data_IF_430449945764
#
_entry.id   IF_430449945764
#
_cell.length_a   1.000
_cell.length_b   1.000
_cell.length_c   1.000
_cell.angle_alpha   90.00
_cell.angle_beta   90.00
_cell.angle_gamma   90.00
#
_symmetry.space_group_name_H-M   'P 1'
#
loop_
_entity.id
_entity.type
_entity.pdbx_description
1 polymer ?
#
# COMPACT_ATOMS: atom_id res chain seq x y z
N UNK A 1 -8.40 9.95 -33.95
CA UNK A 1 -8.67 9.22 -33.55
C UNK A 1 -8.17 8.18 -32.47
N UNK A 2 -7.68 8.12 -31.56
CA UNK A 2 -8.13 7.91 -29.85
C UNK A 2 -7.68 6.34 -29.68
N UNK A 3 -6.61 6.56 -29.06
CA UNK A 3 -5.55 5.34 -28.61
C UNK A 3 -6.38 6.11 -26.90
N UNK A 4 -7.44 5.80 -26.56
CA UNK A 4 -7.68 6.01 -25.34
C UNK A 4 -8.15 5.16 -24.73
N UNK A 5 -8.71 4.08 -25.42
CA UNK A 5 -8.98 2.29 -24.52
C UNK A 5 -8.36 1.88 -23.53
N UNK A 6 -6.64 2.57 -23.58
CA UNK A 6 -5.22 1.78 -22.45
C UNK A 6 -5.59 2.83 -21.47
N UNK A 7 -5.69 3.77 -21.72
CA UNK A 7 -6.00 4.82 -20.60
C UNK A 7 -6.95 5.00 -19.46
N UNK A 8 -8.19 4.78 -20.46
CA UNK A 8 -9.69 5.17 -19.56
C UNK A 8 -9.41 2.96 -18.70
N UNK A 9 -8.92 2.32 -19.11
CA UNK A 9 -8.82 1.01 -18.93
C UNK A 9 -7.86 0.49 -17.41
N UNK A 10 -6.48 1.72 -17.12
CA UNK A 10 -5.64 1.61 -16.29
C UNK A 10 -6.37 1.80 -14.73
N UNK A 11 -7.03 2.31 -14.57
CA UNK A 11 -8.16 2.69 -13.63
C UNK A 11 -8.41 1.34 -12.78
N UNK A 12 -9.81 0.82 -14.14
CA UNK A 12 -10.34 -0.68 -13.43
C UNK A 12 -9.53 -1.82 -13.59
N UNK A 13 -8.33 -1.77 -14.04
CA UNK A 13 -7.25 -3.21 -14.60
C UNK A 13 -6.51 -2.97 -13.30
N UNK A 14 -6.08 -2.13 -12.44
CA UNK A 14 -5.63 -1.42 -10.72
C UNK A 14 -6.47 -1.87 -10.05
N UNK A 15 -7.69 -1.94 -10.20
CA UNK A 15 -8.85 -2.07 -8.90
C UNK A 15 -8.42 -3.65 -8.86
N UNK A 16 -9.19 -4.61 -10.40
CA UNK A 16 -9.22 -6.03 -10.29
C UNK A 16 -8.03 -6.56 -9.90
N UNK A 17 -6.85 -5.86 -10.06
CA UNK A 17 -5.38 -6.56 -9.70
C UNK A 17 -5.69 -6.27 -8.17
N UNK A 18 -5.58 -5.47 -7.89
CA UNK A 18 -5.95 -5.27 -6.04
C UNK A 18 -6.76 -6.33 -5.51
N UNK A 19 -8.07 -6.60 -6.41
CA UNK A 19 -8.89 -7.47 -5.78
C UNK A 19 -8.52 -8.94 -5.93
N UNK A 20 -7.65 -8.55 -6.72
CA UNK A 20 -6.81 -10.72 -7.55
C UNK A 20 -5.95 -10.99 -6.17
N UNK A 21 -5.16 -9.77 -5.95
CA UNK A 21 -4.26 -9.94 -4.98
C UNK A 21 -4.38 -10.49 -3.37
N UNK A 22 -6.40 -10.05 -3.17
CA UNK A 22 -6.91 -10.32 -2.34
C UNK A 22 -7.56 -11.98 -2.11
N UNK A 23 -7.70 -12.03 -2.92
CA UNK A 23 -8.09 -13.87 -3.70
C UNK A 23 -6.91 -14.56 -3.67
N UNK A 24 -5.95 -14.23 -4.45
CA UNK A 24 -4.64 -14.68 -4.65
C UNK A 24 -3.78 -14.72 -3.49
N UNK A 25 -3.26 -15.91 -2.24
CA UNK A 25 -2.10 -15.72 -1.54
C UNK A 25 -1.11 -15.47 -2.33
N UNK A 26 -0.46 -14.59 -2.05
CA UNK A 26 1.00 -14.03 -2.08
C UNK A 26 1.62 -14.80 -1.69
N UNK A 27 3.58 -14.90 -1.64
CA UNK A 27 4.60 -15.07 -1.09
C UNK A 27 4.71 -14.02 -0.39
N UNK A 28 5.75 -14.65 0.84
CA UNK A 28 5.79 -13.05 1.79
C UNK A 28 6.34 -12.39 1.24
N UNK A 29 8.11 -12.67 0.66
CA UNK A 29 8.78 -12.04 -0.08
C UNK A 29 8.12 -10.72 -0.79
N UNK A 30 7.18 -10.95 -1.54
CA UNK A 30 6.67 -10.33 -2.88
C UNK A 30 5.86 -9.09 -1.88
N UNK A 31 4.91 -9.57 -0.65
CA UNK A 31 4.17 -8.68 -0.01
C UNK A 31 5.00 -7.95 0.74
N UNK A 32 6.28 -8.26 1.35
CA UNK A 32 7.24 -7.46 1.93
C UNK A 32 7.32 -6.49 1.21
N UNK A 33 7.93 -6.72 -0.28
CA UNK A 33 8.62 -5.37 -0.89
C UNK A 33 7.22 -4.99 -1.79
N UNK A 34 6.19 -4.95 -1.89
CA UNK A 34 5.04 -3.84 -1.99
C UNK A 34 4.89 -3.16 -0.71
N UNK A 35 4.86 -3.66 0.53
CA UNK A 35 4.62 -3.33 1.50
C UNK A 35 5.97 -2.00 2.31
N UNK A 36 6.57 -2.27 1.48
CA UNK A 36 7.47 -1.92 1.86
C UNK A 36 7.48 -0.06 0.85
N UNK A 37 7.36 -0.54 0.24
CA UNK A 37 7.07 0.45 -1.54
C UNK A 37 5.81 1.19 -1.09
N UNK A 38 4.66 1.07 -0.62
CA UNK A 38 3.55 1.86 -0.05
C UNK A 38 4.02 2.55 1.22
N UNK A 39 5.11 2.13 2.27
CA UNK A 39 5.24 2.60 3.04
C UNK A 39 6.22 3.88 2.24
N UNK A 40 7.49 3.70 1.81
CA UNK A 40 8.08 4.50 1.52
C UNK A 40 7.31 5.90 0.54
N UNK A 41 6.53 5.31 -0.34
CA UNK A 41 5.65 6.61 -0.82
C UNK A 41 4.63 6.98 0.08
N UNK A 42 4.13 6.22 1.01
CA UNK A 42 3.50 7.24 2.17
C UNK A 42 4.28 8.32 2.87
N UNK A 43 5.67 7.90 3.52
CA UNK A 43 6.88 9.11 3.29
C UNK A 43 7.06 9.81 2.50
N UNK A 44 6.91 9.66 1.17
CA UNK A 44 7.33 10.54 0.05
C UNK A 44 6.41 11.26 0.30
N UNK A 45 4.70 11.12 0.01
CA UNK A 45 4.38 11.75 -0.26
C UNK A 45 3.44 12.96 1.48
N UNK A 46 4.16 12.12 2.45
CA UNK A 46 4.38 13.18 3.74
C UNK A 46 4.97 14.68 3.56
N UNK A 47 6.36 13.96 3.43
CA UNK A 47 7.60 15.07 3.16
C UNK A 47 7.00 15.68 2.42
N UNK A 48 6.70 15.13 1.02
CA UNK A 48 5.86 16.29 -0.13
C UNK A 48 4.73 17.08 0.39
N UNK A 49 3.86 16.44 1.48
CA UNK A 49 2.78 17.60 1.86
C UNK A 49 3.03 18.26 2.86
N UNK A 50 4.24 18.32 3.30
CA UNK A 50 5.00 19.26 4.52
C UNK A 50 6.03 20.25 4.24
N UNK A 51 6.57 19.97 3.10
CA UNK A 51 7.38 20.86 2.17
C UNK A 51 6.48 21.62 1.17
N UNK A 52 5.21 20.53 0.18
CA UNK A 52 4.56 22.00 -0.94
C UNK A 52 3.87 22.70 -0.39
N UNK A 53 4.42 24.55 -0.51
CA UNK A 53 3.34 25.29 -0.29
C UNK A 53 2.97 25.86 -1.30
N UNK A 54 3.00 24.86 -2.64
CA UNK A 54 1.82 24.83 -4.01
C UNK A 54 0.98 23.63 -4.51
N UNK A 55 -0.03 23.69 -3.52
CA UNK A 55 -0.67 21.91 -3.92
C UNK A 55 -0.99 22.08 -5.57
N UNK A 56 0.20 20.74 -5.80
CA UNK A 56 0.90 20.64 -7.56
C UNK A 56 -0.39 20.59 -8.62
N UNK A 57 -1.67 21.43 -8.35
CA UNK A 57 -2.42 21.29 -9.64
C UNK A 57 -3.69 20.09 -9.03
N UNK A 58 -4.75 20.77 -8.01
CA UNK A 58 -5.71 19.73 -7.05
C UNK A 58 -6.67 18.84 -8.21
N UNK A 59 -5.97 18.91 -9.21
CA UNK A 59 -6.83 17.73 -10.15
C UNK A 59 -5.83 16.32 -9.68
N UNK A 60 -4.78 16.27 -9.87
CA UNK A 60 -4.42 15.12 -9.94
C UNK A 60 -3.72 14.50 -8.52
N UNK A 61 -3.77 15.42 -7.10
CA UNK A 61 -3.84 14.67 -6.14
C UNK A 61 -4.45 13.41 -5.59
N UNK A 62 -5.84 14.30 -5.80
CA UNK A 62 -7.15 13.19 -5.48
C UNK A 62 -7.01 12.22 -6.23
N UNK A 63 -6.82 12.33 -7.25
CA UNK A 63 -6.48 10.56 -7.89
C UNK A 63 -5.20 9.53 -7.70
N UNK A 64 -4.22 10.34 -7.39
CA UNK A 64 -3.17 9.07 -6.86
C UNK A 64 -3.27 8.88 -5.58
N UNK A 65 -3.96 10.07 -4.43
CA UNK A 65 -4.55 9.29 -3.23
C UNK A 65 -5.33 8.34 -3.35
N UNK A 66 -6.35 8.35 -4.54
CA UNK A 66 -7.21 7.07 -4.33
C UNK A 66 -6.62 5.99 -4.90
N UNK A 67 -6.00 6.16 -5.65
CA UNK A 67 -5.01 4.70 -5.94
C UNK A 67 -4.24 4.27 -4.99
N UNK A 68 -3.37 5.28 -4.48
CA UNK A 68 -2.40 4.87 -3.20
C UNK A 68 -3.08 4.18 -1.98
N UNK A 69 -4.85 4.86 -1.83
CA UNK A 69 -5.28 3.91 -0.87
C UNK A 69 -6.12 2.51 -1.35
N UNK A 70 -6.58 2.47 -2.63
CA UNK A 70 -6.99 1.14 -3.03
C UNK A 70 -5.63 0.64 -3.03
N UNK A 71 -4.36 0.79 -3.28
CA UNK A 71 -3.40 -0.08 -3.42
C UNK A 71 -2.67 -0.46 -1.49
N UNK A 72 -2.72 0.56 -0.64
CA UNK A 72 -2.80 0.03 0.67
C UNK A 72 -4.21 -1.14 1.30
N UNK A 73 -5.63 -0.96 0.77
CA UNK A 73 -6.45 -1.80 0.96
C UNK A 73 -5.77 -3.23 0.60
N UNK A 74 -5.91 -2.94 -0.73
CA UNK A 74 -4.92 -4.59 -1.24
C UNK A 74 -4.31 -5.17 -0.40
N UNK A 75 -2.83 -4.41 0.06
CA UNK A 75 -1.62 -4.61 0.70
C UNK A 75 -2.60 -5.35 2.15
N UNK A 76 -3.31 -4.28 2.78
CA UNK A 76 -3.55 -4.45 4.09
C UNK A 76 -4.75 -5.69 4.55
N UNK A 77 -5.30 -5.83 3.31
CA UNK A 77 -6.04 -7.19 3.34
C UNK A 77 -4.81 -8.47 3.19
N UNK A 78 -4.37 -8.45 2.38
CA UNK A 78 -3.30 -9.54 1.84
C UNK A 78 -2.39 -10.02 3.24
N UNK A 79 -2.27 -9.18 3.75
CA UNK A 79 -1.49 -8.95 4.73
C UNK A 79 -2.32 -9.55 6.12
N UNK A 80 -3.22 -9.15 6.66
CA UNK A 80 -3.97 -9.51 7.41
C UNK A 80 -4.53 -11.05 7.45
N UNK A 81 -4.65 -11.37 5.82
CA UNK A 81 -4.75 -12.63 6.29
C UNK A 81 -3.88 -13.84 5.58
N UNK A 82 -2.24 -13.11 5.02
CA UNK A 82 -1.59 -14.00 5.43
C UNK A 82 -1.25 -14.35 7.60
N UNK A 83 -1.28 -13.12 8.09
CA UNK A 83 -1.20 -13.16 9.08
C UNK A 83 -2.13 -14.42 9.89
N UNK A 84 -3.48 -14.51 9.66
CA UNK A 84 -4.72 -14.99 10.45
C UNK A 84 -4.70 -16.89 9.46
N UNK A 85 -3.87 -16.50 8.73
CA UNK A 85 -3.57 -17.71 7.86
C UNK A 85 -2.99 -18.99 8.47
N UNK A 86 -2.08 -18.46 9.28
CA UNK A 86 -0.88 -19.16 10.50
C UNK A 86 0.65 -18.94 8.87
N UNK A 87 0.14 -18.52 7.99
CA UNK A 87 1.31 -18.34 6.30
C UNK A 87 2.15 -17.74 6.74
N UNK A 88 3.72 -17.78 6.70
CA UNK A 88 5.01 -17.05 6.71
C UNK A 88 4.03 -15.38 6.80
N UNK A 89 4.41 -14.74 8.16
CA UNK A 89 4.14 -13.19 8.36
C UNK A 89 5.55 -13.00 7.44
N UNK A 90 5.24 -11.65 6.86
CA UNK A 90 6.51 -10.44 5.98
C UNK A 90 7.19 -10.19 7.08
N UNK A 91 8.42 -10.38 6.81
CA UNK A 91 9.38 -9.69 8.10
C UNK A 91 8.99 -8.48 8.79
N UNK A 92 8.98 -7.71 7.68
CA UNK A 92 8.66 -5.90 7.90
C UNK A 92 7.68 -6.08 8.98
N UNK A 93 6.45 -6.41 8.92
CA UNK A 93 5.24 -6.63 9.91
C UNK A 93 6.10 -6.50 11.38
N UNK A 94 6.64 -8.14 11.70
CA UNK A 94 7.41 -8.23 12.69
C UNK A 94 8.72 -7.23 13.06
N UNK A 95 9.66 -6.97 12.70
CA UNK A 95 10.57 -5.84 12.71
C UNK A 95 9.90 -4.97 13.22
N UNK A 96 8.87 -4.13 12.79
CA UNK A 96 8.28 -3.00 12.76
C UNK A 96 7.55 -2.82 13.95
N UNK A 97 6.93 -3.90 14.57
CA UNK A 97 6.19 -4.63 16.02
C UNK A 97 7.48 -4.66 16.62
N UNK A 98 8.42 -4.93 16.84
CA UNK A 98 9.35 -5.30 17.62
C UNK A 98 10.35 -3.88 18.00
N UNK A 99 10.38 -3.17 16.88
CA UNK A 99 11.21 -1.58 16.62
C UNK A 99 9.83 -0.46 17.73
N UNK A 100 8.62 -1.14 17.39
CA UNK A 100 7.25 0.48 18.02
C UNK A 100 7.23 0.16 19.35
N UNK A 101 7.82 -1.48 19.93
CA UNK A 101 6.86 -1.99 21.11
C UNK A 101 8.67 -2.01 22.11
N UNK A 102 9.79 -1.86 21.42
CA UNK A 102 11.39 -2.10 21.69
C UNK A 102 11.53 -1.48 23.16
N UNK A 103 10.85 -0.64 24.57
CA UNK A 103 10.87 -0.85 25.61
C UNK A 103 9.95 -0.96 27.15
N UNK A 104 8.63 -0.83 26.06
CA UNK A 104 7.39 -1.09 27.09
C UNK A 104 6.39 -1.99 26.98
N UNK A 105 6.23 -3.38 27.41
CA UNK A 105 4.90 -4.16 27.54
C UNK A 105 4.03 -3.23 28.72
N UNK A 106 4.54 -2.86 29.45
CA UNK A 106 3.76 -1.97 30.84
C UNK A 106 2.51 -1.09 30.00
N UNK A 107 2.73 -1.05 28.54
CA UNK A 107 1.46 -0.03 28.07
C UNK A 107 0.36 -1.21 27.03
N UNK A 108 0.70 -2.15 27.48
CA UNK A 108 -0.54 -3.16 26.82
C UNK A 108 -1.58 -3.37 27.86
#
# INVERSE_FOLDING_TARGET
MTNTGVKDCFLPLAVVAVVGIMIFPLPPGLLDAFLICNLTLALVLLISAVYLSEPQRFTSLPTILLLTTLFRLGLNIATTRQILSGASVPDIVLTFGEFVVQNNLVVG
#
